data_IF_854367015693
#
_entry.id   IF_854367015693
#
_cell.length_a   1.000
_cell.length_b   1.000
_cell.length_c   1.000
_cell.angle_alpha   90.00
_cell.angle_beta   90.00
_cell.angle_gamma   90.00
#
_symmetry.space_group_name_H-M   'P 1'
#
loop_
_entity.id
_entity.type
_entity.pdbx_description
1 polymer ?
#
# COMPACT_ATOMS: atom_id res chain seq x y z
N UNK A 1 -16.57 -5.17 5.91
CA UNK A 1 -15.99 -4.63 5.44
C UNK A 1 -15.03 -3.52 4.46
N UNK A 2 -15.21 -4.34 3.36
CA UNK A 2 -14.62 -3.84 2.06
C UNK A 2 -15.43 -2.16 1.61
N UNK A 3 -16.59 -2.51 1.85
CA UNK A 3 -18.01 -0.82 1.37
C UNK A 3 -16.84 0.42 2.06
N UNK A 4 -16.89 0.63 3.01
CA UNK A 4 -16.35 2.05 2.93
C UNK A 4 -15.12 2.41 2.63
N UNK A 5 -14.25 1.66 1.55
CA UNK A 5 -13.06 2.62 1.65
C UNK A 5 -13.63 2.77 0.03
N UNK A 6 -14.42 1.49 -0.64
CA UNK A 6 -14.66 2.41 -2.11
C UNK A 6 -16.26 3.53 -1.42
N UNK A 7 -16.85 3.76 -0.48
CA UNK A 7 -17.39 4.89 -0.62
C UNK A 7 -16.84 5.95 -0.71
N UNK A 8 -15.48 5.90 -0.09
CA UNK A 8 -14.53 7.18 0.27
C UNK A 8 -13.99 7.38 -1.35
N UNK A 9 -13.27 6.41 -1.79
CA UNK A 9 -12.47 6.49 -2.83
C UNK A 9 -13.71 5.92 -3.59
N UNK A 10 -14.28 6.48 -4.64
CA UNK A 10 -15.49 5.70 -5.95
C UNK A 10 -14.24 5.43 -6.90
N UNK A 11 -13.82 6.17 -7.17
CA UNK A 11 -12.15 5.27 -8.07
C UNK A 11 -11.08 4.27 -7.83
N UNK A 12 -11.83 4.10 -6.72
CA UNK A 12 -11.09 2.85 -6.50
C UNK A 12 -12.31 1.21 -6.72
N UNK A 13 -13.22 1.60 -7.33
CA UNK A 13 -14.37 0.89 -7.83
C UNK A 13 -13.56 0.13 -9.48
N UNK A 14 -13.44 1.20 -10.07
CA UNK A 14 -12.73 0.41 -11.49
C UNK A 14 -11.03 0.60 -11.47
N UNK A 15 -10.85 0.53 -10.51
CA UNK A 15 -9.17 -0.08 -10.53
C UNK A 15 -9.27 -1.69 -10.70
N UNK A 16 -8.11 -2.43 -11.65
CA UNK A 16 -7.91 -3.72 -11.43
C UNK A 16 -7.78 -4.87 -10.36
N UNK A 17 -8.12 -5.94 -10.59
CA UNK A 17 -7.23 -6.77 -8.67
C UNK A 17 -6.01 -6.34 -8.44
N UNK A 18 -4.97 -6.26 -9.56
CA UNK A 18 -3.85 -5.69 -9.12
C UNK A 18 -3.63 -4.49 -8.64
N UNK A 19 -4.21 -3.56 -9.18
CA UNK A 19 -3.83 -2.10 -8.32
C UNK A 19 -4.98 -2.07 -7.58
N UNK A 20 -5.97 -2.72 -7.05
CA UNK A 20 -6.61 -3.09 -5.80
C UNK A 20 -5.72 -3.43 -4.94
N UNK A 21 -4.37 -4.63 -4.83
CA UNK A 21 -4.22 -4.70 -4.24
C UNK A 21 -2.43 -4.45 -3.56
N UNK A 22 -2.04 -3.26 -4.62
CA UNK A 22 -1.16 -2.47 -4.42
C UNK A 22 -1.58 -1.57 -3.97
N UNK A 23 -2.55 -0.81 -4.00
CA UNK A 23 -3.51 0.18 -2.95
C UNK A 23 -3.51 -0.04 -1.64
N UNK A 24 -3.74 -1.55 -1.15
CA UNK A 24 -4.24 -2.43 0.23
C UNK A 24 -2.55 -2.32 0.34
N UNK A 25 -1.51 -2.45 -0.21
CA UNK A 25 0.06 -2.57 0.42
C UNK A 25 0.61 -0.97 0.62
N UNK A 26 -0.25 -0.02 -0.18
CA UNK A 26 0.37 1.04 -0.23
C UNK A 26 -0.12 1.57 1.56
N UNK A 27 -1.53 1.57 1.62
CA UNK A 27 -2.60 1.58 3.23
C UNK A 27 -1.71 0.80 4.51
N UNK A 28 -1.45 -0.20 4.04
CA UNK A 28 -0.61 -1.20 4.80
C UNK A 28 0.77 0.04 5.58
N UNK A 29 1.53 0.23 4.41
CA UNK A 29 3.06 0.54 4.68
C UNK A 29 3.13 1.93 5.20
N UNK A 30 1.68 2.73 4.78
CA UNK A 30 1.71 4.43 5.29
C UNK A 30 1.46 3.70 6.79
N UNK A 31 0.53 3.24 7.38
CA UNK A 31 0.29 2.59 8.94
C UNK A 31 1.42 2.05 9.65
N UNK A 32 2.29 1.03 8.88
CA UNK A 32 3.56 0.44 9.50
C UNK A 32 4.48 1.86 9.69
N UNK A 33 4.46 2.75 9.03
CA UNK A 33 5.39 4.09 8.81
C UNK A 33 4.54 5.02 9.80
N UNK A 34 3.39 5.57 10.36
CA UNK A 34 2.94 6.19 11.55
C UNK A 34 3.61 5.26 12.56
N UNK A 35 3.44 3.97 12.55
CA UNK A 35 3.73 2.95 13.73
C UNK A 35 4.67 3.14 14.08
N UNK A 36 5.59 2.64 13.36
CA UNK A 36 7.69 2.72 13.26
C UNK A 36 7.83 4.34 13.68
N UNK A 37 6.89 5.26 13.18
CA UNK A 37 7.67 6.58 13.47
C UNK A 37 6.99 7.21 14.87
N UNK A 38 6.26 6.48 15.33
CA UNK A 38 5.57 6.84 17.08
C UNK A 38 6.30 5.76 17.99
N UNK A 39 6.74 5.01 17.17
CA UNK A 39 8.00 3.65 18.52
C UNK A 39 9.21 4.51 18.09
N UNK A 40 9.66 5.45 17.37
CA UNK A 40 10.97 5.56 17.37
C UNK A 40 11.43 7.05 18.38
N UNK A 41 9.85 7.74 18.24
CA UNK A 41 9.63 8.71 19.42
C UNK A 41 9.81 8.15 20.66
N UNK A 42 9.19 6.83 20.29
CA UNK A 42 9.12 6.77 22.14
C UNK A 42 10.27 5.55 22.65
N UNK A 43 11.26 5.40 22.07
CA UNK A 43 12.59 5.44 21.78
C UNK A 43 13.05 3.34 22.10
N UNK A 44 12.16 3.15 21.24
CA UNK A 44 11.98 1.51 21.19
C UNK A 44 12.67 1.26 20.32
N UNK A 45 13.57 -0.01 20.69
CA UNK A 45 14.34 -0.89 20.36
C UNK A 45 14.24 -1.04 18.92
N UNK A 46 14.93 -1.89 17.56
CA UNK A 46 14.43 -2.13 16.62
C UNK A 46 13.77 -1.10 14.94
N UNK A 47 13.43 -0.47 15.97
CA UNK A 47 12.46 0.77 15.16
C UNK A 47 12.68 0.68 13.86
N UNK A 48 14.01 1.81 14.02
CA UNK A 48 14.54 1.60 12.47
C UNK A 48 14.39 0.75 11.25
N UNK A 49 14.44 -0.50 11.60
CA UNK A 49 14.18 -1.75 11.16
C UNK A 49 12.95 -1.82 10.70
N UNK A 50 11.86 -1.21 11.28
CA UNK A 50 10.30 -1.60 10.99
C UNK A 50 10.28 -0.25 10.31
N UNK A 51 10.63 0.54 10.29
CA UNK A 51 10.78 1.86 9.31
C UNK A 51 11.53 1.92 8.53
N UNK A 52 12.67 1.10 8.37
CA UNK A 52 13.33 0.71 6.91
C UNK A 52 12.49 -0.20 6.01
N UNK A 53 11.84 -1.32 6.50
CA UNK A 53 10.83 -1.97 5.99
C UNK A 53 9.74 -0.94 5.12
N UNK A 54 9.19 -0.69 6.17
CA UNK A 54 8.02 -0.18 5.66
C UNK A 54 8.34 1.00 4.74
N UNK A 55 9.56 1.58 4.48
CA UNK A 55 10.01 2.70 3.19
C UNK A 55 9.92 1.65 1.98
N UNK A 56 10.34 0.23 2.16
CA UNK A 56 10.79 -0.14 1.03
C UNK A 56 9.82 -0.66 0.41
N UNK A 57 8.36 -1.23 1.41
CA UNK A 57 7.11 -1.20 0.80
C UNK A 57 6.56 -0.44 0.36
N UNK A 58 6.25 0.97 0.88
CA UNK A 58 6.07 2.23 0.46
C UNK A 58 6.59 2.54 -1.02
N UNK A 59 7.76 2.27 -1.22
CA UNK A 59 8.18 2.73 -2.88
C UNK A 59 7.78 1.65 -3.48
N UNK A 60 7.53 0.43 -2.94
CA UNK A 60 7.07 -0.80 -4.16
C UNK A 60 5.49 -0.75 -4.58
N UNK A 61 5.03 -0.47 -3.44
CA UNK A 61 3.42 -0.37 -3.37
C UNK A 61 3.70 1.20 -4.80
N UNK A 62 3.77 2.16 -4.25
CA UNK A 62 3.62 3.74 -5.45
C UNK A 62 4.25 3.27 -6.48
N UNK A 63 5.53 2.28 -6.93
CA UNK A 63 6.31 2.08 -8.18
C UNK A 63 4.79 1.32 -8.81
N UNK A 64 4.56 0.41 -8.05
CA UNK A 64 3.30 -0.88 -8.66
C UNK A 64 2.36 -0.57 -9.02
N UNK A 65 1.38 0.60 -7.89
CA UNK A 65 0.72 1.61 -8.66
C UNK A 65 0.62 2.49 -10.03
N UNK A 66 1.81 3.07 -9.82
CA UNK A 66 2.06 3.83 -11.13
C UNK A 66 2.65 3.14 -12.51
N UNK A 67 3.02 1.50 -12.63
CA UNK A 67 3.87 1.23 -13.20
C UNK A 67 2.71 0.45 -14.32
N UNK A 68 2.63 0.54 -15.36
CA UNK A 68 2.14 -0.09 -16.63
C UNK A 68 1.88 -1.91 -16.43
N UNK A 69 2.71 -2.24 -15.35
CA UNK A 69 2.18 -3.51 -14.41
C UNK A 69 1.27 -3.94 -13.96
N UNK A 70 0.63 -2.69 -13.14
CA UNK A 70 -0.52 -2.91 -12.42
C UNK A 70 -1.89 -2.51 -13.37
N UNK A 71 -1.70 -1.65 -15.15
CA UNK A 71 -2.58 -1.50 -15.87
C UNK A 71 -2.80 -2.88 -16.60
N UNK A 72 -1.76 -3.53 -16.90
CA UNK A 72 -1.62 -4.64 -17.84
C UNK A 72 -2.98 -5.44 -17.32
N UNK A 73 -3.97 -5.71 -18.59
CA UNK A 73 -5.04 -6.95 -17.82
C UNK A 73 -3.71 -8.23 -18.66
N UNK A 74 -3.86 -9.04 -17.65
CA UNK A 74 -3.63 -10.56 -18.28
C UNK A 74 -4.88 -10.66 -18.76
N UNK A 75 -4.20 -11.17 -20.14
CA UNK A 75 -5.18 -11.89 -21.51
C UNK A 75 -5.94 -13.26 -20.46
N UNK A 76 -6.06 -13.79 -19.38
CA UNK A 76 -6.87 -14.29 -18.83
C UNK A 76 -7.66 -13.99 -17.94
N UNK A 77 -8.28 -12.98 -18.41
CA UNK A 77 -9.78 -11.69 -17.95
C UNK A 77 -10.70 -12.01 -19.25
N UNK A 78 -10.52 -12.30 -20.44
CA UNK A 78 -11.84 -12.74 -21.06
C UNK A 78 -12.88 -14.33 -20.92
#
# INVERSE_FOLDING_TARGET
MTNLIYKLFPRLNSLTKRQKLMFRLLLLSVSMMLFGAYFKIGGKPNTDLILGSAMVIHVISIVGLVSKWAKYRTVSEF
#
